data_IF_284967082553
#
_entry.id   IF_284967082553
#
_cell.length_a   1.000
_cell.length_b   1.000
_cell.length_c   1.000
_cell.angle_alpha   90.00
_cell.angle_beta   90.00
_cell.angle_gamma   90.00
#
_symmetry.space_group_name_H-M   'P 1'
#
loop_
_entity.id
_entity.type
_entity.pdbx_description
1 polymer ?
#
# COMPACT_ATOMS: atom_id res chain seq x y z
N UNK A 1 9.06 13.07 1.67
CA UNK A 1 7.95 14.18 2.11
C UNK A 1 7.01 12.60 2.59
N UNK A 2 6.56 12.80 3.77
CA UNK A 2 5.10 12.13 3.95
C UNK A 2 3.92 13.09 3.37
N UNK A 3 3.52 12.09 2.14
CA UNK A 3 1.82 12.45 1.56
C UNK A 3 0.96 12.40 2.58
N UNK A 4 0.43 13.10 3.29
CA UNK A 4 -0.72 12.65 3.94
C UNK A 4 -2.03 12.71 3.29
N UNK A 5 -1.77 11.29 3.03
CA UNK A 5 -3.47 10.92 1.84
C UNK A 5 -4.16 9.97 3.51
N UNK A 6 -5.01 10.57 3.44
CA UNK A 6 -5.97 10.04 4.78
C UNK A 6 -6.67 8.68 4.06
N UNK A 7 -5.90 7.54 4.17
CA UNK A 7 -5.93 6.19 3.88
C UNK A 7 -6.23 5.31 5.02
N UNK A 8 -7.42 4.51 5.17
CA UNK A 8 -7.08 3.89 6.47
C UNK A 8 -6.34 2.90 6.72
N UNK A 9 -6.35 2.70 8.00
CA UNK A 9 -4.75 2.27 8.46
C UNK A 9 -4.75 0.44 8.28
N UNK A 10 -6.20 0.49 9.09
CA UNK A 10 -6.36 -1.27 9.41
C UNK A 10 -6.72 -1.25 7.69
N UNK A 11 -6.66 -0.72 6.46
CA UNK A 11 -6.84 -1.34 5.40
C UNK A 11 -5.36 -1.59 4.70
N UNK A 12 -4.56 -0.56 5.51
CA UNK A 12 -2.97 -0.64 4.74
C UNK A 12 -2.14 -1.74 6.15
N UNK A 13 -2.60 -1.83 7.46
CA UNK A 13 -1.81 -3.11 7.96
C UNK A 13 -2.34 -4.41 7.34
N UNK A 14 -3.61 -4.62 6.71
CA UNK A 14 -4.52 -5.86 5.93
C UNK A 14 -3.56 -5.98 4.70
N UNK A 15 -3.07 -5.24 4.21
CA UNK A 15 -2.38 -5.58 3.03
C UNK A 15 -1.15 -5.15 3.41
N UNK A 16 -0.12 -4.52 4.13
CA UNK A 16 1.02 -5.35 4.44
C UNK A 16 1.53 -6.76 4.98
N UNK A 17 0.06 -6.93 5.61
CA UNK A 17 0.55 -8.73 6.39
C UNK A 17 -0.03 -9.40 5.36
N UNK A 18 -0.38 -9.44 4.47
CA UNK A 18 -1.06 -10.14 3.24
C UNK A 18 0.11 -10.15 2.40
N UNK A 19 0.33 -8.86 1.80
CA UNK A 19 1.55 -9.02 0.72
C UNK A 19 2.83 -9.03 1.42
N UNK A 20 2.87 -9.33 3.01
CA UNK A 20 4.05 -9.46 3.88
C UNK A 20 5.60 -8.26 3.63
N UNK A 21 5.14 -7.61 3.91
CA UNK A 21 5.94 -6.24 3.43
C UNK A 21 5.95 -5.80 5.10
N UNK A 22 7.55 -4.85 5.01
CA UNK A 22 7.96 -4.51 6.52
C UNK A 22 7.21 -3.67 6.68
N UNK A 23 6.93 -2.60 5.85
CA UNK A 23 6.32 -1.24 6.26
C UNK A 23 5.41 -0.85 5.41
N UNK A 24 4.32 0.19 5.81
CA UNK A 24 3.01 0.54 5.76
C UNK A 24 3.34 1.08 4.29
N UNK A 25 4.79 1.93 4.44
CA UNK A 25 4.59 2.43 3.31
C UNK A 25 4.97 1.56 2.23
N UNK A 26 5.78 0.23 2.39
CA UNK A 26 5.88 -0.69 1.33
C UNK A 26 4.90 -1.41 0.48
N UNK A 27 4.06 -1.67 1.36
CA UNK A 27 2.94 -2.15 1.17
C UNK A 27 2.16 -1.26 0.15
N UNK A 28 1.59 0.33 0.49
CA UNK A 28 1.09 1.20 -0.41
C UNK A 28 1.93 1.65 -1.26
N UNK A 29 3.16 1.36 -1.60
CA UNK A 29 3.86 1.44 -2.94
C UNK A 29 3.52 0.14 -3.63
N UNK A 30 3.62 -0.86 -3.35
CA UNK A 30 3.58 -2.13 -4.05
C UNK A 30 1.56 -2.08 -4.95
N UNK A 31 0.53 -2.10 -3.55
CA UNK A 31 -0.52 -1.74 -4.27
C UNK A 31 -0.88 -0.68 -5.27
N UNK A 32 0.13 0.63 -5.36
CA UNK A 32 -0.20 0.99 -6.26
C UNK A 32 0.42 0.76 -7.74
N UNK A 33 1.90 0.25 -7.53
CA UNK A 33 1.86 -0.68 -9.03
C UNK A 33 1.23 -1.36 -9.28
N UNK A 34 0.79 -2.47 -8.17
CA UNK A 34 -0.06 -3.50 -9.03
C UNK A 34 -1.60 -2.80 -9.29
N UNK A 35 -1.68 -1.64 -9.28
CA UNK A 35 -3.18 -1.09 -9.63
C UNK A 35 -2.42 -0.23 -11.35
N UNK A 36 -1.71 0.52 -11.00
CA UNK A 36 -1.52 0.87 -12.49
C UNK A 36 -1.09 -0.55 -13.46
N UNK A 37 -0.17 -1.37 -12.96
CA UNK A 37 0.20 -2.99 -13.99
C UNK A 37 -1.09 -3.60 -14.40
N UNK A 38 -2.15 -3.16 -13.77
CA UNK A 38 -3.71 -4.39 -14.44
C UNK A 38 -4.69 -3.26 -15.16
N UNK A 39 -4.31 -1.78 -15.33
CA UNK A 39 -5.10 -1.25 -15.59
C UNK A 39 -4.46 -0.70 -17.05
N UNK A 40 -3.16 -1.37 -17.16
CA UNK A 40 -2.72 -0.47 -18.59
C UNK A 40 -2.42 -1.71 -19.31
#
# INVERSE_FOLDING_TARGET
MPTNLAIDDQLIENARKIGKHKTKKAAVTEALKEYIQRRK
#
